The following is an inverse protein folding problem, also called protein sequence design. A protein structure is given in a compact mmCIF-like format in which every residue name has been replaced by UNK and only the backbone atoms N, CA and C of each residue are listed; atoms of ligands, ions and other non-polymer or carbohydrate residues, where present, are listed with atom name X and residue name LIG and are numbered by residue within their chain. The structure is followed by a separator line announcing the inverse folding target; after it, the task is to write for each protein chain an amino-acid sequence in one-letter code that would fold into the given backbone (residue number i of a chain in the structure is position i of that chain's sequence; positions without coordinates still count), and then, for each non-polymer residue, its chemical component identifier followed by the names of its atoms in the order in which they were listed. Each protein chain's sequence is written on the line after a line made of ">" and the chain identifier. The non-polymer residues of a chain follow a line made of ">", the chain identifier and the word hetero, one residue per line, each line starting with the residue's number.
data_IF_723186839308
#
_entry.id   IF_723186839308
#
_cell.length_a   1.000
_cell.length_b   1.000
_cell.length_c   1.000
_cell.angle_alpha   90.00
_cell.angle_beta   90.00
_cell.angle_gamma   90.00
#
_symmetry.space_group_name_H-M   'P 1'
#
loop_
_entity.id
_entity.type
_entity.pdbx_description
1 polymer ?
#
# COMPACT_ATOMS: atom_id res chain seq x y z
N UNK A 1 9.83 -4.33 26.88
CA UNK A 1 9.23 -3.27 25.88
C UNK A 1 8.12 -3.77 25.00
N UNK A 2 7.04 -3.75 24.54
CA UNK A 2 5.90 -4.10 23.81
C UNK A 2 6.35 -3.43 22.49
N UNK A 3 6.10 -3.54 21.15
CA UNK A 3 6.39 -2.87 20.23
C UNK A 3 5.70 -1.51 20.32
N UNK A 4 4.39 -1.78 20.40
CA UNK A 4 3.45 -0.23 21.07
C UNK A 4 4.25 0.53 21.66
N UNK A 5 4.86 0.31 23.03
CA UNK A 5 5.62 1.58 23.43
C UNK A 5 6.67 2.06 23.17
N UNK A 6 7.56 0.66 22.18
CA UNK A 6 8.66 1.47 21.94
C UNK A 6 7.92 2.36 20.34
N UNK A 7 7.07 2.26 19.61
CA UNK A 7 6.85 3.05 19.09
C UNK A 7 6.34 4.33 19.54
N UNK A 8 5.43 4.30 20.60
CA UNK A 8 5.14 5.63 21.49
C UNK A 8 6.42 6.48 21.87
N UNK A 9 6.90 5.54 22.65
CA UNK A 9 8.35 6.33 22.94
C UNK A 9 9.18 7.26 21.93
N UNK A 10 9.18 6.43 20.65
CA UNK A 10 10.17 6.22 20.08
C UNK A 10 9.95 7.87 18.84
N UNK A 11 8.34 8.23 19.00
CA UNK A 11 7.72 9.06 18.03
C UNK A 11 8.57 10.36 18.57
N UNK A 12 8.66 11.04 19.46
CA UNK A 12 9.34 12.31 20.26
C UNK A 12 10.50 12.60 19.01
N UNK A 13 11.40 11.56 19.26
CA UNK A 13 13.00 11.53 19.00
C UNK A 13 12.62 11.99 17.23
N UNK A 14 11.35 10.80 16.61
CA UNK A 14 11.70 11.26 15.11
C UNK A 14 10.86 12.15 14.79
N UNK A 15 9.98 13.23 15.46
CA UNK A 15 9.18 13.70 15.07
C UNK A 15 10.66 14.96 14.93
N UNK A 16 11.60 15.08 15.55
CA UNK A 16 12.53 16.14 16.14
C UNK A 16 13.53 16.28 15.10
N UNK A 17 13.39 15.18 14.03
CA UNK A 17 14.36 14.64 12.43
C UNK A 17 13.45 15.07 11.47
N UNK A 18 12.10 15.58 11.54
CA UNK A 18 11.47 16.38 10.12
C UNK A 18 11.41 16.74 9.80
N UNK A 19 10.86 18.03 9.57
CA UNK A 19 10.88 18.90 8.75
C UNK A 19 9.08 19.74 9.41
N UNK A 20 9.03 20.00 10.39
CA UNK A 20 8.33 20.58 11.44
C UNK A 20 7.34 21.63 10.48
N UNK A 21 7.50 21.81 9.50
CA UNK A 21 7.03 23.03 8.85
C UNK A 21 5.79 22.33 7.53
N UNK A 22 5.84 21.23 7.08
CA UNK A 22 5.69 20.33 6.09
C UNK A 22 3.78 19.83 6.76
N UNK A 23 2.96 19.92 5.66
CA UNK A 23 1.54 19.82 5.71
C UNK A 23 1.71 18.78 6.32
N UNK A 24 2.66 17.36 5.84
CA UNK A 24 2.89 16.04 6.53
C UNK A 24 3.12 16.13 8.46
N UNK A 25 3.68 16.84 8.79
CA UNK A 25 3.79 17.28 10.23
C UNK A 25 2.26 17.49 11.02
N UNK A 26 1.17 18.21 10.54
CA UNK A 26 -0.01 19.05 11.03
C UNK A 26 -0.66 17.38 11.53
N UNK A 27 -0.81 16.78 10.38
CA UNK A 27 -1.75 15.16 10.74
C UNK A 27 -0.85 14.04 11.63
N UNK A 28 0.72 14.49 12.13
CA UNK A 28 0.99 13.14 12.65
C UNK A 28 0.86 12.86 14.56
N UNK A 29 0.50 14.25 14.87
CA UNK A 29 0.14 14.45 16.18
C UNK A 29 -0.87 13.90 16.27
N UNK A 30 -2.24 13.90 16.03
CA UNK A 30 -3.59 13.43 15.52
C UNK A 30 -3.42 11.84 15.55
N UNK A 31 -2.64 11.38 14.80
CA UNK A 31 -2.01 10.25 13.94
C UNK A 31 -1.31 9.21 15.21
N UNK A 32 -0.96 9.28 16.04
CA UNK A 32 -0.24 8.89 17.33
C UNK A 32 -1.15 9.16 18.22
N UNK A 33 -1.83 9.99 18.77
CA UNK A 33 -3.03 9.28 19.49
C UNK A 33 -3.46 8.78 19.35
N UNK A 34 -4.70 8.88 18.08
CA UNK A 34 -5.30 7.71 17.32
C UNK A 34 -4.72 6.37 17.62
N UNK A 35 -3.57 6.36 16.82
CA UNK A 35 -2.33 4.85 17.18
C UNK A 35 -2.43 4.31 19.11
N UNK A 36 -2.11 5.32 19.61
CA UNK A 36 -2.09 5.21 21.53
C UNK A 36 -3.07 4.41 22.29
N UNK A 37 -4.50 5.31 21.42
CA UNK A 37 -5.78 4.95 21.80
C UNK A 37 -6.20 3.31 21.33
N UNK A 38 -5.72 3.20 20.22
CA UNK A 38 -6.02 1.62 19.62
C UNK A 38 -5.24 0.97 20.18
N UNK A 39 -3.88 0.94 19.69
CA UNK A 39 -3.02 -0.38 19.52
C UNK A 39 -2.90 -1.04 18.21
N UNK A 40 -2.53 -2.13 18.10
CA UNK A 40 -2.25 -2.79 17.69
C UNK A 40 -3.75 -3.64 17.43
N UNK A 41 -4.16 -4.24 16.17
CA UNK A 41 -5.67 -5.10 16.12
C UNK A 41 -5.16 -6.20 16.64
N UNK A 42 -6.51 -6.71 17.03
CA UNK A 42 -6.95 -8.00 17.72
C UNK A 42 -7.78 -8.59 17.06
N UNK A 43 -7.68 -9.86 17.25
CA UNK A 43 -8.56 -11.00 16.96
C UNK A 43 -10.17 -11.04 17.40
N UNK A 44 -10.31 -10.08 18.07
CA UNK A 44 -11.50 -9.47 18.55
C UNK A 44 -12.34 -8.75 17.65
N UNK A 45 -11.73 -7.72 17.25
CA UNK A 45 -11.96 -7.29 16.43
C UNK A 45 -12.38 -8.14 14.67
N UNK A 46 -13.74 -7.89 14.25
CA UNK A 46 -14.52 -8.72 12.94
C UNK A 46 -13.31 -8.72 12.14
N UNK A 47 -12.93 -7.48 11.61
CA UNK A 47 -11.84 -7.47 10.56
C UNK A 47 -10.33 -8.39 10.92
N UNK A 48 -10.17 -8.44 11.85
CA UNK A 48 -9.10 -9.15 12.52
C UNK A 48 -8.76 -10.71 12.73
N UNK A 49 -10.13 -11.23 12.72
CA UNK A 49 -10.28 -12.56 13.41
C UNK A 49 -9.55 -13.60 13.16
N UNK A 50 -9.59 -13.95 11.65
CA UNK A 50 -8.77 -14.85 11.24
C UNK A 50 -7.23 -14.25 10.99
N UNK A 51 -6.82 -12.91 11.46
CA UNK A 51 -4.92 -12.65 11.04
C UNK A 51 -4.57 -12.02 12.44
N UNK A 52 -3.63 -12.51 12.90
CA UNK A 52 -2.94 -12.14 14.36
C UNK A 52 -1.53 -11.36 14.13
N UNK A 53 -1.64 -10.15 14.34
CA UNK A 53 -0.30 -9.72 14.73
C UNK A 53 0.19 -9.62 16.16
N UNK A 54 0.12 -10.80 17.04
CA UNK A 54 0.72 -10.67 18.39
C UNK A 54 1.90 -11.57 18.42
N UNK A 55 2.50 -12.16 17.23
CA UNK A 55 3.75 -12.41 17.11
C UNK A 55 4.63 -11.48 16.56
N UNK A 56 4.58 -10.45 16.04
CA UNK A 56 5.39 -9.33 15.32
C UNK A 56 5.30 -8.72 16.30
N UNK A 57 4.22 -8.21 17.10
CA UNK A 57 4.45 -7.38 18.42
C UNK A 57 5.03 -7.73 19.60
N UNK A 58 6.11 -8.77 19.77
CA UNK A 58 7.11 -9.46 20.30
C UNK A 58 8.33 -9.10 19.76
N UNK A 59 8.67 -8.87 18.49
CA UNK A 59 10.12 -9.04 17.67
C UNK A 59 10.62 -6.98 18.17
N UNK A 60 11.56 -7.08 18.40
CA UNK A 60 12.40 -5.79 18.63
C UNK A 60 13.02 -5.64 17.40
N UNK A 61 11.93 -4.92 16.42
CA UNK A 61 12.47 -4.20 15.42
C UNK A 61 12.74 -2.96 15.50
N UNK A 62 14.17 -2.74 14.28
CA UNK A 62 14.49 -1.16 14.65
C UNK A 62 13.28 -0.22 13.69
N UNK A 63 12.89 0.59 14.22
CA UNK A 63 11.73 1.19 13.54
C UNK A 63 12.22 2.51 12.82
N UNK A 64 13.66 2.75 12.79
CA UNK A 64 14.02 3.49 12.02
C UNK A 64 15.34 2.85 11.11
N UNK A 65 15.86 3.09 9.79
CA UNK A 65 17.07 2.46 9.92
C UNK A 65 17.96 3.87 10.17
N UNK A 66 19.42 2.90 10.57
CA UNK A 66 20.00 4.43 10.70
C UNK A 66 21.11 5.22 9.73
N UNK A 67 21.31 4.00 8.63
CA UNK A 67 22.41 4.21 7.57
C UNK A 67 21.56 4.33 5.92
N UNK A 68 22.19 4.11 5.40
CA UNK A 68 21.53 4.63 4.02
C UNK A 68 22.50 3.11 3.63
N UNK A 69 21.54 2.09 2.80
CA UNK A 69 22.29 0.95 2.56
C UNK A 69 22.68 1.12 0.73
N UNK A 70 24.01 0.84 0.58
CA UNK A 70 24.21 0.70 -0.80
C UNK A 70 24.22 -0.65 -1.21
N UNK A 71 23.19 -0.77 -2.41
CA UNK A 71 23.18 -2.18 -3.39
C UNK A 71 23.99 -1.74 -4.39
N UNK A 72 24.31 -3.10 -5.32
CA UNK A 72 25.04 -3.21 -6.15
C UNK A 72 23.70 -3.78 -7.27
N UNK A 73 23.34 -3.00 -8.37
CA UNK A 73 22.57 -2.75 -9.49
C UNK A 73 22.49 -4.65 -9.93
N UNK A 74 23.66 -5.05 -10.13
CA UNK A 74 23.83 -6.52 -10.16
C UNK A 74 22.93 -7.45 -9.25
N UNK A 75 22.92 -7.02 -7.77
CA UNK A 75 22.54 -8.29 -6.70
C UNK A 75 20.85 -7.64 -7.12
N UNK A 76 20.21 -6.89 -7.54
CA UNK A 76 18.75 -6.30 -7.63
C UNK A 76 18.31 -6.04 -9.13
N UNK A 77 18.94 -5.99 -10.19
CA UNK A 77 18.38 -6.35 -11.58
C UNK A 77 16.97 -7.60 -11.63
N UNK A 78 17.15 -8.52 -11.22
CA UNK A 78 16.36 -9.77 -11.08
C UNK A 78 14.84 -9.58 -10.25
N UNK A 79 14.64 -8.13 -9.37
CA UNK A 79 13.53 -7.35 -8.65
C UNK A 79 12.92 -6.48 -9.92
N UNK A 80 13.75 -5.72 -10.54
CA UNK A 80 12.84 -5.21 -11.95
C UNK A 80 12.30 -5.85 -12.98
N UNK A 81 11.41 -5.28 -14.03
CA UNK A 81 10.33 -6.04 -15.10
C UNK A 81 11.49 -5.99 -16.03
N UNK A 82 12.20 -6.92 -16.63
CA UNK A 82 12.96 -6.44 -17.72
C UNK A 82 12.84 -6.49 -18.92
N UNK A 83 11.31 -7.06 -19.12
CA UNK A 83 10.77 -7.05 -20.39
C UNK A 83 9.67 -6.08 -20.66
N UNK A 84 9.60 -5.17 -19.61
CA UNK A 84 9.06 -3.80 -19.78
C UNK A 84 9.70 -2.66 -19.41
N UNK A 85 10.10 -1.66 -20.06
CA UNK A 85 10.72 -0.08 -19.87
C UNK A 85 10.51 0.62 -18.68
N UNK A 86 10.87 0.81 -18.01
CA UNK A 86 9.68 1.23 -16.63
C UNK A 86 10.54 2.88 -16.14
N UNK A 87 10.09 4.01 -15.93
CA UNK A 87 10.34 4.80 -14.93
C UNK A 87 10.78 4.12 -13.30
N UNK A 88 11.93 3.84 -12.57
CA UNK A 88 12.33 3.63 -11.27
C UNK A 88 12.19 4.17 -10.43
N UNK A 89 11.72 3.95 -9.26
CA UNK A 89 11.67 4.89 -7.91
C UNK A 89 12.02 3.64 -6.68
N UNK A 90 13.01 3.71 -6.41
CA UNK A 90 13.73 2.39 -5.48
C UNK A 90 14.41 3.13 -3.98
N UNK A 91 13.59 2.43 -3.37
CA UNK A 91 13.68 2.68 -1.87
C UNK A 91 14.25 1.45 -0.86
N UNK A 92 15.28 1.63 -0.33
CA UNK A 92 16.37 0.72 0.42
C UNK A 92 16.39 0.66 1.67
N UNK A 93 15.51 -0.16 2.75
CA UNK A 93 15.23 -0.43 3.81
C UNK A 93 14.55 1.18 4.25
N UNK A 94 13.27 1.72 3.19
CA UNK A 94 12.32 2.90 3.43
C UNK A 94 13.46 4.25 3.04
N UNK A 95 14.70 3.94 2.43
CA UNK A 95 15.48 5.60 2.36
C UNK A 95 15.56 5.28 0.87
N UNK A 96 15.47 6.52 0.15
CA UNK A 96 15.32 6.52 -1.07
C UNK A 96 17.06 6.49 -1.88
N UNK A 97 17.04 5.61 -2.66
CA UNK A 97 18.14 5.14 -3.48
C UNK A 97 18.20 5.94 -4.81
N UNK A 98 19.08 7.22 -5.15
CA UNK A 98 18.86 7.63 -5.85
C UNK A 98 19.95 6.95 -7.46
N UNK A 99 20.91 6.34 -7.04
CA UNK A 99 21.81 5.14 -7.73
C UNK A 99 20.67 4.30 -8.48
N UNK A 100 19.94 3.85 -7.54
CA UNK A 100 18.96 2.92 -8.60
C UNK A 100 17.62 3.14 -9.05
N UNK A 101 17.63 4.62 -8.84
CA UNK A 101 16.06 5.16 -9.81
C UNK A 101 16.02 5.86 -10.27
N UNK A 102 15.31 5.77 -11.42
CA UNK A 102 15.49 6.77 -13.01
C UNK A 102 14.13 7.37 -12.47
N UNK A 103 14.70 8.45 -12.20
CA UNK A 103 13.03 9.57 -12.70
C UNK A 103 13.42 10.50 -13.38
N UNK A 104 12.02 10.50 -14.28
CA UNK A 104 11.37 10.96 -15.41
C UNK A 104 11.12 12.72 -15.55
N UNK A 105 10.83 13.59 -16.08
CA UNK A 105 10.84 14.31 -16.76
C UNK A 105 9.57 14.50 -17.94
N UNK A 106 9.05 13.88 -18.33
CA UNK A 106 8.42 13.64 -19.50
C UNK A 106 6.97 14.58 -19.75
N UNK A 107 6.98 15.65 -18.65
CA UNK A 107 5.89 16.29 -17.89
C UNK A 107 4.97 15.83 -16.69
N UNK A 108 5.62 14.59 -16.95
CA UNK A 108 4.97 13.99 -15.14
C UNK A 108 5.70 14.07 -14.20
N UNK A 109 5.09 14.59 -13.18
CA UNK A 109 6.45 14.22 -11.95
C UNK A 109 6.13 13.17 -11.30
N UNK A 110 7.28 12.53 -11.14
CA UNK A 110 7.50 11.15 -10.45
C UNK A 110 8.71 10.99 -9.42
N UNK A 111 8.54 11.51 -7.91
CA UNK A 111 9.82 11.97 -6.96
C UNK A 111 9.34 11.43 -5.47
N UNK A 112 9.95 11.79 -5.10
CA UNK A 112 10.19 11.25 -3.51
C UNK A 112 9.33 12.39 -3.03
N UNK A 113 8.34 12.13 -1.89
CA UNK A 113 7.34 13.03 -1.10
C UNK A 113 7.91 14.10 -0.49
N UNK A 114 9.50 14.02 0.07
CA UNK A 114 10.03 14.56 0.58
C UNK A 114 10.92 15.65 -0.30
N UNK A 115 10.70 15.09 -1.53
CA UNK A 115 11.23 16.47 -2.45
C UNK A 115 10.41 17.66 -3.49
N UNK A 116 9.08 16.21 -3.06
CA UNK A 116 7.71 17.21 -3.45
C UNK A 116 7.39 18.35 -2.52
N UNK A 117 7.81 18.19 -1.52
CA UNK A 117 7.38 19.31 0.06
C UNK A 117 8.21 20.21 0.13
N UNK A 118 9.39 20.29 -0.57
CA UNK A 118 10.16 21.52 -0.98
C UNK A 118 9.60 22.14 -2.16
N UNK A 119 8.78 22.05 -3.12
CA UNK A 119 8.65 22.44 -4.06
C UNK A 119 7.33 23.05 -4.16
N UNK A 120 7.16 24.64 -4.22
CA UNK A 120 5.57 25.35 -3.52
C UNK A 120 4.43 24.78 -4.14
N UNK A 121 4.81 24.35 -5.57
CA UNK A 121 3.24 23.91 -6.36
C UNK A 121 3.28 22.57 -5.63
N UNK A 122 3.68 21.51 -5.66
CA UNK A 122 3.34 20.44 -4.84
C UNK A 122 3.15 20.35 -3.45
N UNK A 123 4.02 21.09 -2.50
CA UNK A 123 3.18 21.46 -1.35
C UNK A 123 2.18 21.80 -1.26
N UNK A 124 1.24 22.72 -2.17
CA UNK A 124 -0.33 23.13 -2.00
C UNK A 124 -0.79 21.55 -2.59
N UNK A 125 -1.02 20.88 -3.62
CA UNK A 125 -1.22 19.67 -4.17
C UNK A 125 -1.19 18.47 -2.99
N UNK A 126 0.12 18.45 -1.89
CA UNK A 126 -0.12 17.60 -0.83
C UNK A 126 -0.93 17.64 -0.20
N UNK A 127 -1.16 19.16 0.46
CA UNK A 127 -2.00 20.01 1.21
C UNK A 127 -3.27 19.48 0.90
N UNK A 128 -4.00 19.33 -0.22
CA UNK A 128 -5.14 19.23 -0.80
C UNK A 128 -5.40 17.51 -0.74
N UNK A 129 -4.48 16.93 -0.92
CA UNK A 129 -4.70 15.48 -1.20
C UNK A 129 -3.98 13.98 0.04
N UNK A 130 -2.74 14.90 0.48
CA UNK A 130 -2.62 13.83 1.82
C UNK A 130 -3.44 13.52 2.91
N UNK A 131 -3.65 12.44 2.78
CA UNK A 131 -4.12 12.17 4.76
C UNK A 131 -5.30 12.22 4.01
N UNK A 132 -6.44 12.30 3.00
CA UNK A 132 -7.72 12.89 3.12
C UNK A 132 -8.35 11.65 2.68
N UNK A 133 -8.59 10.85 1.87
CA UNK A 133 -9.11 9.30 2.03
C UNK A 133 -8.56 8.37 3.11
N UNK A 134 -7.44 8.23 3.39
CA UNK A 134 -6.88 7.04 3.92
C UNK A 134 -7.31 6.77 5.69
N UNK A 135 -7.74 5.84 6.04
CA UNK A 135 -8.49 6.00 7.35
C UNK A 135 -8.02 6.37 8.63
N UNK A 136 -9.04 7.32 9.45
CA UNK A 136 -8.20 7.75 10.74
C UNK A 136 -8.50 6.52 11.73
N UNK A 137 -9.38 6.06 11.26
CA UNK A 137 -10.10 4.55 12.15
C UNK A 137 -9.37 3.39 11.93
N UNK A 138 -8.90 3.43 10.93
CA UNK A 138 -8.10 2.03 10.66
C UNK A 138 -6.47 1.97 11.44
N UNK A 139 -6.01 1.23 12.76
CA UNK A 139 -4.95 1.67 13.63
C UNK A 139 -3.85 1.41 12.74
N UNK A 140 -3.28 0.81 12.06
CA UNK A 140 -2.08 0.57 11.14
C UNK A 140 -1.87 1.79 10.43
N UNK A 141 -2.93 2.63 9.41
CA UNK A 141 -3.02 3.69 8.93
C UNK A 141 -2.68 4.55 9.87
N UNK A 142 -3.43 4.95 10.83
CA UNK A 142 -2.75 5.91 11.72
C UNK A 142 -1.48 6.07 12.36
N UNK A 143 -0.31 4.68 11.73
CA UNK A 143 0.75 4.38 12.59
C UNK A 143 1.44 4.80 11.38
N UNK A 144 1.11 4.41 10.13
CA UNK A 144 1.90 4.88 9.58
C UNK A 144 2.12 6.44 8.57
N UNK A 145 0.35 7.28 9.11
CA UNK A 145 0.39 8.69 9.29
C UNK A 145 1.59 9.45 10.03
N UNK A 146 1.66 8.40 11.47
CA UNK A 146 2.47 8.94 12.55
C UNK A 146 3.96 8.93 11.99
N UNK A 147 4.25 8.08 11.53
CA UNK A 147 5.65 7.47 11.03
C UNK A 147 6.00 7.86 9.36
N UNK A 148 5.30 8.40 8.86
CA UNK A 148 5.77 8.53 7.55
C UNK A 148 6.73 9.51 7.15
N UNK A 149 7.68 8.73 6.69
CA UNK A 149 8.72 9.80 5.87
C UNK A 149 9.36 9.89 5.01
N UNK A 150 8.86 8.58 4.23
CA UNK A 150 9.14 9.12 2.70
C UNK A 150 8.25 7.98 2.21
N UNK A 151 8.71 8.06 0.33
CA UNK A 151 7.75 7.62 -0.60
C UNK A 151 7.27 7.77 -1.44
N UNK A 152 6.97 7.29 -2.48
CA UNK A 152 6.94 8.01 -3.96
C UNK A 152 5.29 9.07 -3.96
N UNK A 153 5.91 10.12 -4.43
CA UNK A 153 5.11 10.76 -5.00
C UNK A 153 4.88 11.05 -6.33
N UNK A 154 3.65 10.40 -6.91
CA UNK A 154 3.48 10.63 -8.76
C UNK A 154 1.92 11.39 -8.70
N UNK A 155 2.43 12.86 -9.87
CA UNK A 155 1.58 13.42 -9.95
C UNK A 155 1.55 13.37 -11.57
N UNK A 156 0.61 13.44 -11.92
CA UNK A 156 -0.25 13.06 -13.27
C UNK A 156 -0.96 14.36 -13.84
N UNK A 157 -0.14 15.45 -14.44
CA UNK A 157 -1.37 16.39 -14.76
C UNK A 157 -2.10 16.16 -15.91
N UNK A 158 -3.10 17.49 -15.89
CA UNK A 158 -4.44 17.17 -16.71
C UNK A 158 -4.11 16.68 -18.16
N UNK A 159 -5.09 15.40 -18.58
CA UNK A 159 -4.51 15.39 -20.60
C UNK A 159 -2.67 14.72 -20.51
N UNK A 160 -1.98 14.26 -19.41
CA UNK A 160 -0.90 13.68 -19.32
C UNK A 160 -1.24 11.90 -19.66
N UNK A 161 -0.49 11.47 -20.09
CA UNK A 161 0.15 10.16 -20.20
C UNK A 161 1.68 9.85 -20.43
N UNK A 162 1.99 9.57 -19.06
CA UNK A 162 3.56 9.00 -18.92
C UNK A 162 3.77 7.65 -20.68
N UNK A 163 5.21 8.01 -21.01
CA UNK A 163 5.11 6.75 -21.75
C UNK A 163 5.72 5.64 -21.60
N UNK A 164 6.46 5.64 -20.20
CA UNK A 164 6.40 4.19 -19.49
C UNK A 164 5.92 4.20 -17.95
N UNK A 165 5.38 2.97 -17.82
CA UNK A 165 5.20 2.76 -16.54
C UNK A 165 5.82 3.04 -15.19
N UNK A 166 5.64 2.91 -14.24
CA UNK A 166 6.57 3.55 -13.25
C UNK A 166 6.51 2.81 -12.29
N UNK A 167 7.70 1.87 -12.12
CA UNK A 167 8.07 1.18 -10.84
C UNK A 167 8.27 1.22 -9.68
N UNK A 168 7.93 1.24 -8.67
CA UNK A 168 8.37 1.41 -7.43
C UNK A 168 8.32 0.02 -6.48
N UNK A 169 9.39 -0.29 -6.53
CA UNK A 169 10.78 -1.18 -5.38
C UNK A 169 10.61 -0.42 -4.06
N UNK A 170 10.37 -1.66 -3.23
CA UNK A 170 10.64 -1.45 -1.76
C UNK A 170 11.82 -2.53 -1.07
N UNK A 171 13.06 -2.45 -1.40
CA UNK A 171 13.80 -3.08 -1.03
C UNK A 171 14.19 -3.78 0.34
N UNK A 172 14.18 -4.43 1.50
CA UNK A 172 14.55 -4.46 2.79
C UNK A 172 15.74 -5.28 2.91
N UNK A 173 16.85 -4.99 3.35
CA UNK A 173 18.49 -5.61 3.28
C UNK A 173 18.49 -6.41 4.01
N UNK A 174 17.99 -6.04 5.51
CA UNK A 174 18.24 -7.05 6.70
C UNK A 174 19.48 -6.92 7.65
N UNK A 175 20.41 -5.80 7.20
CA UNK A 175 21.39 -4.84 7.63
C UNK A 175 20.82 -4.85 9.26
N UNK A 176 19.74 -4.54 9.43
CA UNK A 176 18.79 -4.69 10.75
C UNK A 176 18.53 -6.48 11.50
N UNK A 177 18.46 -6.67 12.39
CA UNK A 177 18.21 -8.07 12.80
C UNK A 177 16.54 -8.39 12.69
N UNK A 178 16.29 -7.20 13.01
CA UNK A 178 14.73 -6.45 12.53
C UNK A 178 14.41 -5.47 12.04
N UNK A 179 13.48 -5.30 11.06
CA UNK A 179 13.30 -4.23 10.21
C UNK A 179 11.71 -3.71 10.46
N UNK A 180 11.20 -2.55 10.92
CA UNK A 180 10.00 -1.96 10.68
C UNK A 180 9.98 -1.15 9.53
N UNK A 181 9.52 -1.10 8.39
CA UNK A 181 9.18 -0.29 7.56
C UNK A 181 7.83 0.61 7.48
N UNK A 182 8.04 2.12 7.14
CA UNK A 182 6.36 2.26 7.00
C UNK A 182 6.04 3.47 5.70
N UNK A 183 6.87 2.65 4.42
CA UNK A 183 6.18 3.50 3.28
C UNK A 183 5.38 4.32 2.82
N UNK A 184 5.22 5.33 2.54
CA UNK A 184 3.95 6.39 2.73
C UNK A 184 3.71 6.83 0.75
N UNK A 185 2.86 6.28 0.18
CA UNK A 185 2.57 6.46 -1.33
C UNK A 185 1.29 7.54 -1.55
N UNK A 186 1.86 8.71 -2.62
CA UNK A 186 0.30 9.57 -3.13
C UNK A 186 0.84 9.49 -4.68
N UNK A 187 -0.44 9.01 -5.40
CA UNK A 187 -0.77 8.85 -6.73
C UNK A 187 -1.93 9.30 -6.80
N UNK A 188 -1.44 10.86 -7.58
CA UNK A 188 -2.61 11.94 -8.38
C UNK A 188 -2.57 11.74 -9.63
N UNK A 189 -4.01 11.42 -9.93
CA UNK A 189 -4.20 11.54 -11.75
C UNK A 189 -5.31 12.19 -12.11
N UNK A 190 -5.16 13.39 -12.13
CA UNK A 190 -6.07 14.43 -12.80
C UNK A 190 -6.45 14.31 -14.12
N UNK A 191 -7.44 15.57 -14.07
CA UNK A 191 -8.44 15.43 -15.36
C UNK A 191 -8.11 14.81 -16.66
N UNK A 192 -9.00 13.89 -17.51
CA UNK A 192 -8.45 12.94 -18.49
C UNK A 192 -6.43 12.30 -18.31
N UNK A 193 -6.12 12.25 -17.40
CA UNK A 193 -4.77 11.50 -17.10
C UNK A 193 -5.15 10.05 -17.11
N UNK A 194 -3.53 9.49 -17.42
CA UNK A 194 -3.19 8.09 -17.56
C UNK A 194 -2.15 7.74 -17.13
N UNK A 195 -1.77 6.82 -15.85
CA UNK A 195 -1.12 6.32 -15.48
C UNK A 195 -0.95 4.85 -15.13
N UNK A 196 -0.04 4.39 -15.55
CA UNK A 196 0.10 2.75 -15.16
C UNK A 196 1.52 2.60 -13.88
N UNK A 197 1.12 2.60 -12.38
CA UNK A 197 2.25 2.16 -11.72
C UNK A 197 2.13 0.39 -10.95
N UNK A 198 3.79 0.03 -10.74
CA UNK A 198 3.83 -0.95 -10.29
C UNK A 198 4.57 -0.98 -8.96
N UNK A 199 4.38 -1.89 -7.85
CA UNK A 199 4.73 -1.56 -7.00
C UNK A 199 5.11 -2.55 -6.19
N UNK A 200 6.38 -2.92 -5.67
CA UNK A 200 7.30 -3.76 -5.12
C UNK A 200 7.60 -3.82 -4.34
N UNK A 201 6.88 -4.97 -3.44
CA UNK A 201 7.97 -5.50 -1.69
C UNK A 201 8.74 -6.54 -2.23
N UNK A 202 10.11 -6.63 -1.62
CA UNK A 202 11.17 -7.86 -1.61
C UNK A 202 11.96 -7.63 -0.11
N UNK A 203 12.17 -8.65 0.35
CA UNK A 203 13.24 -8.85 1.42
C UNK A 203 14.46 -9.12 0.61
N UNK A 204 15.45 -9.16 0.71
CA UNK A 204 16.67 -9.73 0.74
C UNK A 204 17.09 -10.45 1.45
N UNK A 205 16.65 -10.76 2.18
CA UNK A 205 17.56 -11.57 3.39
C UNK A 205 16.04 -12.62 4.52
N UNK A 206 16.79 -13.35 5.06
CA UNK A 206 15.98 -14.11 5.80
C UNK A 206 15.89 -13.59 7.39
N UNK A 207 16.06 -12.04 7.77
CA UNK A 207 15.53 -11.63 8.68
C UNK A 207 14.12 -11.25 8.61
N UNK A 208 13.94 -10.41 10.32
CA UNK A 208 12.26 -10.48 10.45
C UNK A 208 12.37 -9.04 9.53
N UNK A 209 11.51 -9.29 8.60
CA UNK A 209 10.81 -7.38 8.24
C UNK A 209 9.56 -7.37 8.62
N UNK A 210 9.06 -6.11 9.10
CA UNK A 210 7.35 -5.74 9.36
C UNK A 210 7.45 -4.89 7.90
N UNK A 211 6.71 -4.67 7.05
CA UNK A 211 6.23 -3.33 6.06
C UNK A 211 4.78 -2.88 6.17
N UNK A 212 4.55 -2.09 7.13
CA UNK A 212 3.48 -1.31 7.19
C UNK A 212 3.08 0.21 6.06
N UNK A 213 2.51 -0.41 4.97
CA UNK A 213 2.33 0.32 3.45
C UNK A 213 0.92 1.18 3.65
N UNK A 214 1.02 2.22 3.39
CA UNK A 214 0.17 3.18 2.73
C UNK A 214 -0.15 3.74 1.41
N UNK A 215 -1.12 3.62 0.71
CA UNK A 215 -0.79 4.32 -0.62
C UNK A 215 -2.05 5.28 -0.79
N UNK A 216 -1.95 6.57 -0.90
CA UNK A 216 -3.41 6.90 -1.45
C UNK A 216 -3.31 7.24 -3.01
N UNK A 217 -4.52 7.04 -3.72
CA UNK A 217 -5.05 7.53 -4.79
C UNK A 217 -6.06 7.78 -5.47
N UNK A 218 -5.49 8.60 -6.00
CA UNK A 218 -6.67 10.12 -6.61
C UNK A 218 -6.99 10.16 -8.16
N UNK A 219 -8.01 9.80 -8.37
CA UNK A 219 -8.35 9.53 -9.81
C UNK A 219 -9.36 10.77 -10.17
N UNK A 220 -8.84 11.82 -10.97
CA UNK A 220 -9.83 12.75 -11.37
C UNK A 220 -10.89 12.83 -12.28
N UNK A 221 -11.75 13.44 -13.13
CA UNK A 221 -12.95 13.15 -13.67
C UNK A 221 -11.91 12.50 -14.87
N UNK A 222 -12.68 11.31 -15.63
CA UNK A 222 -11.91 10.94 -16.96
C UNK A 222 -10.77 10.39 -17.02
N UNK A 223 -10.06 10.30 -15.56
CA UNK A 223 -8.98 9.71 -15.39
C UNK A 223 -8.66 8.04 -15.59
N UNK A 224 -7.27 7.62 -15.45
CA UNK A 224 -7.34 6.11 -15.86
C UNK A 224 -6.15 5.75 -14.88
N UNK A 225 -6.54 4.65 -13.90
CA UNK A 225 -4.84 4.20 -13.24
C UNK A 225 -4.71 2.94 -13.16
N UNK A 226 -4.00 1.95 -13.65
CA UNK A 226 -3.69 0.69 -13.42
C UNK A 226 -2.93 0.80 -12.31
N UNK A 227 -3.06 0.12 -11.38
CA UNK A 227 -2.20 0.15 -10.14
C UNK A 227 -1.93 -1.68 -9.82
N UNK A 228 -0.77 -1.85 -10.07
CA UNK A 228 -0.41 -3.45 -10.10
C UNK A 228 0.32 -3.78 -8.36
N UNK A 229 0.47 -4.29 -7.84
CA UNK A 229 1.05 -4.93 -6.50
C UNK A 229 1.55 -6.28 -6.35
N UNK A 230 2.78 -6.30 -6.67
CA UNK A 230 3.80 -7.09 -6.24
C UNK A 230 4.19 -7.52 -5.21
N UNK A 231 4.16 -9.12 -4.54
CA UNK A 231 4.48 -9.13 -3.03
C UNK A 231 4.47 -10.60 -3.38
N UNK A 232 6.06 -10.92 -3.61
CA UNK A 232 7.48 -12.03 -3.23
C UNK A 232 7.78 -12.33 -2.43
N UNK A 233 7.75 -11.99 -1.02
CA UNK A 233 8.74 -12.08 -0.10
C UNK A 233 9.03 -13.26 0.49
N UNK A 234 10.04 -13.39 1.47
CA UNK A 234 11.00 -14.50 1.90
C UNK A 234 9.73 -14.45 3.48
N UNK A 235 9.64 -15.77 3.69
CA UNK A 235 9.10 -16.43 4.80
C UNK A 235 9.15 -15.54 5.78
N UNK A 236 9.84 -14.67 6.29
CA UNK A 236 10.41 -13.82 7.53
C UNK A 236 9.90 -12.86 7.24
N UNK A 237 9.42 -12.15 5.13
CA UNK A 237 8.47 -10.70 5.72
C UNK A 237 7.10 -10.68 5.73
N UNK A 238 7.10 -9.44 6.62
CA UNK A 238 5.29 -9.52 6.70
C UNK A 238 5.09 -8.20 6.38
N UNK A 239 4.14 -8.36 5.71
CA UNK A 239 3.35 -6.97 4.83
C UNK A 239 2.21 -6.55 4.96
N UNK A 240 2.00 -5.27 5.53
CA UNK A 240 0.16 -4.49 5.72
C UNK A 240 0.46 -3.65 5.00
N UNK A 241 -0.26 -3.54 4.47
CA UNK A 241 -0.73 -2.74 2.78
C UNK A 241 -2.27 -2.51 2.59
N UNK A 242 -2.48 -1.30 2.87
CA UNK A 242 -3.66 -0.29 3.13
C UNK A 242 -3.62 0.84 2.15
N UNK A 243 -4.48 0.12 0.47
CA UNK A 243 -4.73 0.97 -0.45
C UNK A 243 -5.86 1.79 -0.49
N UNK A 244 -6.40 3.29 -0.36
CA UNK A 244 -6.98 4.06 0.01
C UNK A 244 -7.47 4.47 -1.69
N UNK A 245 -8.26 4.59 -2.48
CA UNK A 245 -8.51 5.40 -3.73
C UNK A 245 -9.99 5.97 -3.56
N UNK A 246 -9.94 7.42 -4.22
CA UNK A 246 -11.21 8.45 -3.91
C UNK A 246 -11.36 8.33 -5.47
N UNK A 247 -12.14 8.06 -6.19
CA UNK A 247 -12.57 8.34 -7.67
C UNK A 247 -13.44 9.62 -7.74
N UNK A 248 -13.35 10.54 -9.12
CA UNK A 248 -14.33 11.01 -9.50
C UNK A 248 -15.22 10.89 -10.77
N UNK A 249 -15.77 11.52 -11.40
CA UNK A 249 -16.84 10.83 -12.44
C UNK A 249 -16.12 10.41 -13.78
N UNK A 250 -16.46 9.29 -14.36
CA UNK A 250 -16.47 8.86 -15.56
C UNK A 250 -14.33 8.10 -15.33
N UNK A 251 -13.72 8.28 -14.11
CA UNK A 251 -12.77 7.54 -14.08
C UNK A 251 -12.69 6.27 -13.93
N UNK A 252 -11.23 5.48 -14.78
CA UNK A 252 -11.51 4.18 -14.52
C UNK A 252 -10.34 3.72 -13.42
N UNK A 253 -10.25 3.01 -12.55
CA UNK A 253 -9.06 2.79 -11.28
C UNK A 253 -8.99 1.05 -11.60
N UNK A 254 -7.96 0.72 -11.38
CA UNK A 254 -7.52 -1.38 -11.91
C UNK A 254 -6.72 -1.12 -11.12
N UNK A 255 -7.24 -1.86 -9.56
CA UNK A 255 -5.79 -2.52 -9.05
C UNK A 255 -5.59 -4.11 -9.39
N UNK A 256 -4.32 -4.53 -9.60
CA UNK A 256 -4.09 -5.91 -9.82
C UNK A 256 -3.13 -6.29 -8.43
N UNK A 257 -3.25 -7.22 -7.72
CA UNK A 257 -2.71 -7.36 -6.60
C UNK A 257 -2.09 -9.26 -6.98
N UNK A 258 -0.69 -9.48 -6.60
CA UNK A 258 -0.32 -10.44 -6.64
C UNK A 258 0.71 -10.96 -5.66
N UNK A 259 0.17 -12.02 -4.91
CA UNK A 259 0.40 -12.48 -3.71
C UNK A 259 1.31 -13.58 -3.52
N UNK A 260 2.31 -13.95 -3.76
CA UNK A 260 3.38 -15.17 -3.93
C UNK A 260 4.43 -15.01 -2.85
N UNK A 261 4.11 -16.19 -1.46
CA UNK A 261 5.43 -15.84 -0.59
C UNK A 261 4.72 -14.71 0.34
N UNK A 262 5.76 -14.67 1.60
CA UNK A 262 5.94 -14.12 2.46
C UNK A 262 5.09 -14.79 4.08
N UNK A 263 5.57 -14.45 5.27
CA UNK A 263 5.00 -14.75 6.81
C UNK A 263 3.62 -14.59 6.43
N UNK A 264 3.35 -13.09 6.71
CA UNK A 264 2.13 -12.60 6.56
C UNK A 264 2.10 -11.49 5.71
N UNK A 265 1.07 -11.60 4.82
CA UNK A 265 0.72 -10.44 4.24
C UNK A 265 -0.92 -9.89 4.09
N UNK A 266 -0.88 -8.72 4.56
CA UNK A 266 -2.66 -8.69 4.56
C UNK A 266 -3.04 -7.28 3.48
N UNK A 267 -3.75 -7.52 2.66
CA UNK A 267 -3.90 -6.11 1.58
C UNK A 267 -5.20 -5.65 1.91
N UNK A 268 -5.60 -4.76 2.60
CA UNK A 268 -6.92 -3.66 2.36
C UNK A 268 -6.70 -2.72 1.17
N UNK A 269 -7.91 -3.13 0.72
CA UNK A 269 -8.17 -2.14 -0.78
C UNK A 269 -9.42 -1.68 -0.79
N UNK A 270 -9.23 -0.22 -0.41
CA UNK A 270 -10.28 0.33 -0.49
C UNK A 270 -10.69 1.43 -1.20
N UNK A 271 -11.92 1.44 -2.19
CA UNK A 271 -12.87 2.33 -3.29
C UNK A 271 -13.80 3.07 -2.47
N UNK A 272 -13.66 4.56 -2.55
CA UNK A 272 -15.04 5.60 -2.90
C UNK A 272 -15.39 5.70 -3.82
N UNK A 273 -16.06 5.57 -4.73
CA UNK A 273 -16.88 6.40 -5.89
C UNK A 273 -17.25 7.52 -5.46
N UNK A 274 -16.85 8.55 -5.86
CA UNK A 274 -17.40 9.80 -5.12
C UNK A 274 -18.02 10.52 -6.64
N UNK A 275 -18.18 9.85 -7.44
CA UNK A 275 -18.67 10.50 -8.76
C UNK A 275 -19.40 9.48 -9.50
N UNK A 276 -20.12 10.04 -10.96
CA UNK A 276 -20.74 8.94 -11.72
C UNK A 276 -19.98 8.35 -12.50
N UNK A 277 -20.50 7.32 -13.13
CA UNK A 277 -20.04 6.62 -14.29
C UNK A 277 -18.63 6.10 -14.33
N UNK A 278 -18.73 5.41 -12.50
CA UNK A 278 -17.13 5.05 -12.16
C UNK A 278 -16.92 3.35 -12.62
N UNK A 279 -15.70 3.43 -13.12
CA UNK A 279 -15.28 1.85 -13.44
C UNK A 279 -14.42 1.57 -12.04
N UNK A 280 -14.17 0.37 -11.35
CA UNK A 280 -13.62 0.12 -10.84
C UNK A 280 -13.16 -1.80 -10.61
N UNK A 281 -12.38 -2.06 -10.98
CA UNK A 281 -12.11 -3.43 -11.04
C UNK A 281 -10.91 -3.87 -9.82
N UNK A 282 -11.07 -4.81 -9.25
CA UNK A 282 -10.08 -5.58 -7.77
C UNK A 282 -9.74 -6.69 -8.33
N UNK A 283 -8.96 -7.21 -8.94
CA UNK A 283 -8.23 -8.74 -9.21
C UNK A 283 -7.39 -9.02 -7.95
N UNK A 284 -7.23 -10.31 -8.11
CA UNK A 284 -5.98 -10.82 -7.07
C UNK A 284 -5.46 -12.41 -7.59
N UNK A 285 -4.61 -12.81 -7.63
CA UNK A 285 -4.11 -13.98 -7.50
C UNK A 285 -2.79 -14.24 -6.29
N UNK A 286 -3.24 -15.35 -6.01
CA UNK A 286 -2.59 -15.46 -4.49
C UNK A 286 -2.13 -17.17 -4.72
N UNK A 287 -1.00 -17.76 -4.68
CA UNK A 287 -0.21 -18.64 -4.79
C UNK A 287 0.64 -18.80 -3.48
N UNK A 288 -0.30 -19.74 -2.28
CA UNK A 288 1.24 -20.13 -1.33
C UNK A 288 0.88 -21.43 -0.74
N UNK A 289 2.39 -21.85 -0.11
CA UNK A 289 2.76 -23.23 0.38
C UNK A 289 2.94 -22.67 1.73
N UNK A 290 4.00 -23.68 2.55
CA UNK A 290 4.31 -23.59 3.73
C UNK A 290 3.29 -23.29 4.87
N UNK A 291 3.47 -22.27 5.82
CA UNK A 291 2.73 -21.44 6.60
C UNK A 291 2.85 -20.26 6.18
N UNK A 292 2.47 -19.91 4.64
CA UNK A 292 2.23 -18.60 4.26
C UNK A 292 0.94 -18.48 4.65
N UNK A 293 0.41 -16.88 5.06
CA UNK A 293 -0.94 -16.43 5.19
C UNK A 293 -1.13 -15.27 4.73
N UNK A 294 -1.92 -15.08 3.50
CA UNK A 294 -2.84 -14.03 3.30
C UNK A 294 -4.06 -13.40 3.29
N UNK A 295 -4.39 -12.08 3.60
CA UNK A 295 -5.40 -11.73 4.16
C UNK A 295 -6.00 -10.54 2.95
N UNK A 296 -6.71 -10.89 1.85
CA UNK A 296 -7.57 -9.54 1.46
C UNK A 296 -9.04 -9.15 2.08
N UNK A 297 -8.50 -7.84 2.17
CA UNK A 297 -10.14 -7.11 2.68
C UNK A 297 -10.08 -6.27 1.56
N UNK A 298 -11.69 -5.55 0.92
CA UNK A 298 -11.72 -5.20 0.02
C UNK A 298 -13.15 -4.20 0.37
N UNK A 299 -13.22 -2.98 0.48
CA UNK A 299 -14.24 -2.56 0.45
C UNK A 299 -14.44 -1.70 -0.91
N UNK A 300 -15.72 -1.46 -1.74
CA UNK A 300 -16.12 -0.33 -2.82
C UNK A 300 -17.22 0.10 -2.20
N UNK A 301 -17.19 1.49 -1.74
CA UNK A 301 -18.19 2.29 -1.68
C UNK A 301 -19.16 3.04 -2.66
N UNK A 302 -19.97 2.61 -3.75
CA UNK A 302 -20.91 3.44 -4.47
C UNK A 302 -21.75 4.36 -3.69
N UNK A 303 -20.93 5.63 -3.55
CA UNK A 303 -21.42 6.72 -3.45
C UNK A 303 -22.55 7.68 -4.46
N UNK A 304 -22.60 7.78 -5.61
CA UNK A 304 -22.73 7.92 -6.61
C UNK A 304 -24.03 7.38 -7.89
N UNK A 305 -24.58 7.28 -8.46
CA UNK A 305 -25.71 6.19 -9.20
C UNK A 305 -24.69 6.46 -10.65
N UNK A 306 -24.96 4.81 -11.22
CA UNK A 306 -24.26 4.31 -12.71
C UNK A 306 -22.09 4.01 -12.46
N UNK A 307 -22.33 3.57 -11.02
CA UNK A 307 -21.17 2.82 -11.22
C UNK A 307 -21.15 1.67 -11.17
N UNK A 308 -19.62 1.13 -11.31
CA UNK A 308 -19.55 -0.63 -11.41
C UNK A 308 -18.63 -1.23 -10.79
N UNK A 309 -18.20 -1.57 -10.37
CA UNK A 309 -17.44 -2.07 -9.69
C UNK A 309 -16.94 -4.27 -10.10
N UNK A 310 -15.90 -4.37 -9.84
CA UNK A 310 -16.02 -5.86 -10.68
C UNK A 310 -14.67 -6.51 -9.57
N UNK A 311 -14.51 -7.48 -8.89
CA UNK A 311 -14.04 -8.12 -8.10
C UNK A 311 -13.59 -9.73 -8.37
N UNK A 312 -12.06 -9.53 -8.35
CA UNK A 312 -12.68 -10.91 -9.15
C UNK A 312 -10.69 -11.69 -8.76
N UNK A 313 -11.40 -12.49 -7.37
CA UNK A 313 -9.54 -13.27 -6.68
C UNK A 313 -9.82 -14.49 -6.92
N UNK A 314 -8.94 -14.75 -6.90
CA UNK A 314 -8.23 -16.40 -7.45
C UNK A 314 -6.97 -17.23 -6.31
N UNK A 315 -7.41 -17.95 -6.07
CA UNK A 315 -6.22 -18.69 -4.72
C UNK A 315 -5.52 -20.24 -5.21
N UNK A 316 -4.39 -20.22 -4.56
CA UNK A 316 -4.07 -21.76 -4.98
C UNK A 316 -2.99 -22.20 -3.09
N UNK A 317 -3.58 -23.30 -2.63
CA UNK A 317 -3.14 -22.90 -1.16
C UNK A 317 -2.43 -24.62 -0.86
N UNK A 318 -1.89 -24.33 -0.60
CA UNK A 318 -0.86 -25.62 -0.64
C UNK A 318 -0.30 -25.91 1.36
N UNK A 319 -0.14 -26.95 1.14
CA UNK A 319 0.92 -27.49 2.21
C UNK A 319 -0.01 -26.86 3.68
N UNK A 320 0.69 -25.62 4.72
CA UNK A 320 -0.42 -25.46 5.95
C UNK A 320 -0.30 -23.80 5.93
N UNK A 321 -0.68 -23.65 4.49
CA UNK A 321 -1.03 -22.04 4.13
C UNK A 321 -2.16 -21.51 4.43
N UNK A 322 -2.78 -20.63 4.63
CA UNK A 322 -4.11 -19.59 5.20
C UNK A 322 -4.52 -18.34 4.14
N UNK A 323 -5.57 -18.45 3.70
CA UNK A 323 -5.98 -17.50 2.49
C UNK A 323 -7.17 -16.94 3.43
N UNK A 324 -7.47 -15.86 3.53
CA UNK A 324 -8.70 -14.96 3.56
C UNK A 324 -8.88 -14.12 2.87
N UNK A 325 -10.34 -14.04 2.32
CA UNK A 325 -10.97 -13.09 1.58
C UNK A 325 -12.04 -12.47 1.90
N UNK A 326 -12.13 -11.32 2.64
CA UNK A 326 -13.47 -10.68 2.68
C UNK A 326 -13.71 -8.97 2.06
N UNK A 327 -14.90 -9.02 1.13
CA UNK A 327 -15.25 -8.49 0.44
C UNK A 327 -16.66 -7.30 1.24
N UNK A 328 -16.10 -6.18 0.96
CA UNK A 328 -17.62 -5.40 1.51
C UNK A 328 -17.77 -4.54 0.46
N UNK A 329 -18.99 -4.50 0.24
CA UNK A 329 -19.87 -3.65 -0.90
C UNK A 329 -20.90 -2.32 -0.52
N UNK A 330 -20.62 -1.68 -0.42
CA UNK A 330 -21.74 -0.12 0.49
C UNK A 330 -22.24 0.61 -0.94
N UNK A 331 -23.54 0.54 -0.70
CA UNK A 331 -24.08 1.17 -2.21
C UNK A 331 -25.08 2.38 -1.29
N UNK A 332 -24.97 3.17 -1.54
CA UNK A 332 -25.72 4.75 -0.51
C UNK A 332 -27.28 4.93 -1.45
N UNK A 333 -28.19 5.00 -0.66
CA UNK A 333 -29.58 4.92 -1.38
C UNK A 333 -29.76 6.05 -2.58
N UNK A 334 -28.52 6.90 -2.70
CA UNK A 334 -28.67 7.77 -4.45
C UNK A 334 -28.19 6.77 -5.65
N UNK A 335 -27.10 6.08 -4.75
CA UNK A 335 -26.57 5.48 -5.68
C UNK A 335 -27.06 3.98 -6.63
N UNK A 336 -27.98 4.82 -7.41
CA UNK A 336 -29.15 3.87 -7.99
C UNK A 336 -27.90 3.41 -9.43
N UNK A 337 -28.53 2.01 -10.05
CA UNK A 337 -28.39 1.39 -11.22
C UNK A 337 -26.68 1.23 -10.97
N UNK A 338 -26.45 1.03 -10.16
CA UNK A 338 -25.34 0.17 -9.62
C UNK A 338 -24.82 -1.15 -10.07
N UNK A 339 -23.59 -1.98 -10.65
CA UNK A 339 -23.62 -2.86 -10.95
C UNK A 339 -22.35 -3.23 -10.32
N UNK A 340 -22.37 -4.26 -9.17
CA UNK A 340 -21.52 -4.65 -8.24
C UNK A 340 -21.19 -6.47 -8.16
N UNK A 341 -19.85 -6.68 -8.87
CA UNK A 341 -19.84 -7.90 -9.46
C UNK A 341 -18.39 -8.50 -8.45
N UNK A 342 -18.81 -9.87 -7.77
CA UNK A 342 -17.68 -10.22 -6.51
C UNK A 342 -17.68 -11.70 -6.93
N UNK A 343 -16.76 -12.71 -7.06
CA UNK A 343 -16.10 -13.12 -6.97
C UNK A 343 -14.81 -13.78 -6.62
N UNK A 344 -15.06 -15.23 -5.49
CA UNK A 344 -13.61 -15.68 -5.25
C UNK A 344 -13.38 -16.95 -5.39
N UNK A 345 -12.78 -17.38 -6.69
CA UNK A 345 -12.35 -18.76 -6.20
C UNK A 345 -11.44 -19.67 -5.64
N UNK A 346 -10.90 -20.36 -5.08
CA UNK A 346 -9.97 -21.28 -4.48
C UNK A 346 -10.29 -22.38 -4.88
N UNK A 347 -8.70 -22.56 -5.01
CA UNK A 347 -8.47 -24.14 -5.11
C UNK A 347 -7.04 -24.45 -3.50
N UNK A 348 -7.68 -26.03 -2.64
CA UNK A 348 -7.13 -26.21 -2.09
C UNK A 348 -6.44 -27.40 -2.47
N UNK A 349 -5.03 -27.61 -2.44
CA UNK A 349 -4.11 -28.93 -2.72
C UNK A 349 -3.81 -29.31 -1.66
N UNK A 350 -3.97 -29.34 -0.14
CA UNK A 350 -3.58 -30.06 0.87
C UNK A 350 -4.49 -30.38 2.03
N UNK A 351 -4.62 -31.22 2.52
CA UNK A 351 -5.03 -31.31 4.00
C UNK A 351 -5.07 -30.07 4.81
N UNK A 352 -3.94 -29.61 5.43
CA UNK A 352 -3.67 -28.68 6.29
C UNK A 352 -4.03 -27.19 5.48
N UNK A 353 -3.96 -27.16 4.24
CA UNK A 353 -4.48 -25.48 3.82
C UNK A 353 -5.71 -24.88 4.29
N UNK A 354 -5.80 -23.76 4.54
CA UNK A 354 -6.83 -23.28 4.76
C UNK A 354 -7.49 -22.02 4.06
N UNK A 355 -8.28 -21.76 3.91
CA UNK A 355 -9.46 -20.53 3.12
C UNK A 355 -10.78 -20.45 3.93
N UNK A 356 -10.82 -18.84 4.64
CA UNK A 356 -11.89 -18.07 5.14
C UNK A 356 -12.35 -17.11 4.08
N UNK A 357 -13.68 -17.78 3.96
CA UNK A 357 -14.18 -16.31 2.93
C UNK A 357 -15.28 -16.06 3.13
N UNK A 358 -15.49 -14.74 2.92
CA UNK A 358 -16.79 -13.50 3.65
C UNK A 358 -17.09 -12.84 2.29
N UNK A 359 -18.24 -13.03 1.62
CA UNK A 359 -18.43 -12.22 0.53
C UNK A 359 -18.92 -10.89 1.23
#
# INVERSE_FOLDING_TARGET
>A
MDLKDKLLSSFLAFENNVDLNSPVHDVRSEAIKNFETKGFPSKKEEAWKYTSLNNLQKIDFSVFPKQETVLDYKEIKKYFLHEIDTYKIVFVDGVYSSYLSETTHDGVDVCLMSAALTKPQYRQVIDVYFNKVASKDESLTTLNTAFSREGAFIYIPKNKVPKKPIQILHLATGNEAALMLQPRNLVIAEENAEVQVIERHQSLTGNEVLTNSVTEIFAAQDAIVDYYKVQNDLDTASLIDNTYIAQKDRSVVRVHTFSFGGKLTRNNLNYYQNGERIDSTLKGVTILGDKQHVDHHTLVHHAQPNCESHQDYKGVFGDRSTGVFNGKIIVDKIAQKTNAFQQNNNVIISEQATVNTKP
#
